data_IF_168819441419
#
_entry.id   IF_168819441419
#
_cell.length_a   1.000
_cell.length_b   1.000
_cell.length_c   1.000
_cell.angle_alpha   90.00
_cell.angle_beta   90.00
_cell.angle_gamma   90.00
#
_symmetry.space_group_name_H-M   'P 1'
#
loop_
_entity.id
_entity.type
_entity.pdbx_description
1 polymer ?
#
# COMPACT_ATOMS: atom_id res chain seq x y z
N UNK A 1 41.73 -48.34 17.05
CA UNK A 1 42.07 -47.13 18.06
C UNK A 1 42.41 -45.99 16.77
N UNK A 2 41.94 -45.10 16.96
CA UNK A 2 40.81 -44.59 17.30
C UNK A 2 41.02 -42.66 16.59
N UNK A 3 39.31 -42.87 15.93
CA UNK A 3 39.14 -41.42 15.02
C UNK A 3 39.59 -40.33 14.98
N UNK A 4 40.33 -39.47 14.86
CA UNK A 4 40.52 -38.13 15.31
C UNK A 4 39.27 -37.08 15.30
N UNK A 5 38.78 -36.63 16.20
CA UNK A 5 37.49 -35.85 16.61
C UNK A 5 37.69 -34.43 15.41
N UNK A 6 36.05 -34.22 15.23
CA UNK A 6 35.52 -33.15 14.69
C UNK A 6 35.36 -32.19 15.33
N UNK A 7 36.37 -31.26 15.08
CA UNK A 7 35.67 -29.40 15.49
C UNK A 7 34.49 -29.30 14.28
N UNK A 8 33.35 -29.63 15.30
CA UNK A 8 32.26 -28.64 14.57
C UNK A 8 32.27 -26.90 15.12
N UNK A 9 32.43 -25.88 14.21
CA UNK A 9 32.56 -25.17 14.24
C UNK A 9 30.95 -24.75 14.56
N UNK A 10 30.89 -24.39 15.85
CA UNK A 10 28.99 -24.11 15.79
C UNK A 10 29.63 -22.64 15.72
N UNK A 11 29.26 -22.17 14.89
CA UNK A 11 28.43 -20.67 14.44
C UNK A 11 27.22 -20.81 14.81
N UNK A 12 27.04 -20.24 16.06
CA UNK A 12 25.69 -19.94 17.55
C UNK A 12 25.63 -18.69 16.67
N UNK A 13 23.88 -18.83 16.06
CA UNK A 13 23.34 -17.95 15.36
C UNK A 13 23.14 -16.58 16.60
N UNK A 14 23.98 -16.08 16.34
CA UNK A 14 23.78 -14.19 16.56
C UNK A 14 22.09 -14.21 16.35
N UNK A 15 21.50 -13.52 17.37
CA UNK A 15 20.27 -13.21 16.93
C UNK A 15 20.33 -11.28 16.24
N UNK A 16 20.16 -11.72 15.11
CA UNK A 16 20.28 -10.34 13.99
C UNK A 16 18.94 -9.42 14.87
N UNK A 17 19.75 -8.04 15.44
CA UNK A 17 18.57 -7.38 16.20
C UNK A 17 17.68 -6.99 15.22
N UNK A 18 16.92 -7.19 15.37
CA UNK A 18 15.59 -7.11 14.11
C UNK A 18 15.44 -5.63 14.55
N UNK A 19 16.17 -4.65 13.44
CA UNK A 19 16.50 -3.18 13.50
C UNK A 19 14.99 -2.21 13.62
N UNK A 20 14.84 -2.34 15.06
CA UNK A 20 13.36 -1.75 15.11
C UNK A 20 13.04 -0.85 14.08
N UNK A 21 11.73 -0.85 13.32
CA UNK A 21 11.85 -0.41 11.86
C UNK A 21 11.23 1.02 12.44
N UNK A 22 12.63 2.05 12.62
CA UNK A 22 12.23 3.53 12.46
C UNK A 22 10.92 4.02 11.69
N UNK A 23 10.01 4.26 11.91
CA UNK A 23 9.18 5.10 11.19
C UNK A 23 10.06 6.44 10.52
N UNK A 24 9.81 5.84 9.00
CA UNK A 24 9.88 7.04 7.83
C UNK A 24 10.12 8.59 8.16
N UNK A 25 10.49 9.21 8.02
CA UNK A 25 11.17 10.72 7.96
C UNK A 25 9.66 11.14 7.38
N UNK A 26 9.64 12.01 8.02
CA UNK A 26 7.99 13.54 7.67
C UNK A 26 8.21 13.22 6.39
N UNK A 27 9.62 14.03 5.79
CA UNK A 27 9.57 14.04 4.06
C UNK A 27 8.80 13.24 3.30
N UNK A 28 9.73 11.76 3.46
CA UNK A 28 9.57 10.33 2.88
C UNK A 28 7.99 10.41 2.65
N UNK A 29 6.82 10.48 4.08
CA UNK A 29 5.85 10.74 3.91
C UNK A 29 5.22 10.78 3.22
N UNK A 30 5.62 12.84 3.24
CA UNK A 30 4.88 13.65 2.72
C UNK A 30 4.76 13.33 1.05
N UNK A 31 5.58 13.23 0.59
CA UNK A 31 5.86 12.96 -0.74
C UNK A 31 5.37 11.64 -1.28
N UNK A 32 4.88 10.68 -0.50
CA UNK A 32 4.04 9.46 -0.54
C UNK A 32 2.89 9.73 -0.51
N UNK A 33 2.30 10.03 0.06
CA UNK A 33 1.07 10.70 0.18
C UNK A 33 0.20 12.06 -0.80
N UNK A 34 1.38 12.93 -1.28
CA UNK A 34 0.99 13.90 -2.53
C UNK A 34 1.13 13.02 -3.40
N UNK A 35 1.80 12.32 -3.90
CA UNK A 35 1.83 10.80 -4.86
C UNK A 35 0.44 9.96 -4.88
N UNK A 36 -0.08 10.02 -3.86
CA UNK A 36 -1.23 9.26 -3.65
C UNK A 36 -2.29 10.13 -4.24
N UNK A 37 -2.49 11.01 -3.43
CA UNK A 37 -3.48 12.15 -3.70
C UNK A 37 -3.68 12.68 -5.54
N UNK A 38 -2.24 12.69 -5.79
CA UNK A 38 -2.70 13.22 -7.26
C UNK A 38 -3.42 11.99 -8.09
N UNK A 39 -2.85 10.75 -8.29
CA UNK A 39 -3.49 9.49 -8.47
C UNK A 39 -4.99 9.34 -8.24
N UNK A 40 -5.02 9.87 -6.88
CA UNK A 40 -6.45 9.55 -6.07
C UNK A 40 -7.45 10.62 -7.09
N UNK A 41 -7.01 11.79 -7.63
CA UNK A 41 -7.71 13.02 -7.97
C UNK A 41 -8.09 12.67 -9.65
N UNK A 42 -7.17 12.04 -10.18
CA UNK A 42 -7.47 11.16 -11.68
C UNK A 42 -7.89 10.43 -11.68
N UNK A 43 -7.99 9.22 -10.38
CA UNK A 43 -9.12 8.45 -10.26
C UNK A 43 -10.72 8.87 -10.54
N UNK A 44 -11.20 9.63 -9.62
CA UNK A 44 -12.25 9.96 -9.50
C UNK A 44 -12.74 11.28 -10.56
N UNK A 45 -11.69 11.47 -11.66
CA UNK A 45 -11.59 11.67 -12.81
C UNK A 45 -12.43 11.07 -13.83
N UNK A 46 -11.98 9.65 -13.68
CA UNK A 46 -12.04 8.75 -14.66
C UNK A 46 -11.93 7.47 -13.77
N UNK A 47 -12.75 6.73 -13.14
CA UNK A 47 -12.69 5.87 -12.35
C UNK A 47 -12.85 4.39 -13.03
N UNK A 48 -13.29 4.07 -14.40
CA UNK A 48 -13.23 3.18 -15.39
C UNK A 48 -11.73 2.71 -16.20
N UNK A 49 -11.39 4.17 -16.85
CA UNK A 49 -10.64 3.96 -17.40
C UNK A 49 -8.71 4.06 -16.76
N UNK A 50 -8.77 4.22 -15.36
CA UNK A 50 -7.38 4.44 -15.39
C UNK A 50 -6.82 2.76 -14.55
N UNK A 51 -5.81 3.00 -15.54
CA UNK A 51 -5.03 1.39 -14.87
C UNK A 51 -4.18 1.61 -14.21
N UNK A 52 -3.74 0.86 -12.74
CA UNK A 52 -3.64 1.17 -11.67
C UNK A 52 -1.21 0.02 -12.22
N UNK A 53 -1.64 -0.33 -13.22
CA UNK A 53 -0.40 -1.66 -13.16
C UNK A 53 0.59 -0.19 -14.31
N UNK A 54 -0.11 0.39 -15.09
CA UNK A 54 0.67 1.08 -16.23
C UNK A 54 0.95 2.60 -15.31
N UNK A 55 0.57 2.48 -14.41
CA UNK A 55 1.41 3.54 -13.73
C UNK A 55 2.74 4.09 -13.16
N UNK A 56 3.81 4.89 -14.13
CA UNK A 56 4.77 5.41 -13.72
C UNK A 56 4.99 5.66 -12.08
N UNK A 57 6.10 4.46 -11.60
CA UNK A 57 5.98 4.30 -10.12
C UNK A 57 7.53 5.33 -9.69
N UNK A 58 7.90 6.10 -9.33
CA UNK A 58 8.74 6.46 -8.62
C UNK A 58 10.03 5.67 -8.19
N UNK A 59 10.97 5.81 -8.58
CA UNK A 59 12.21 4.72 -8.48
C UNK A 59 12.21 4.43 -6.94
N UNK A 60 12.08 4.80 -5.62
CA UNK A 60 12.12 4.88 -4.73
C UNK A 60 11.17 4.54 -4.18
N UNK A 61 9.53 4.08 -4.93
CA UNK A 61 8.62 3.11 -4.39
C UNK A 61 8.74 1.46 -5.27
N UNK A 62 9.57 1.69 -6.29
CA UNK A 62 9.61 0.53 -6.76
C UNK A 62 10.24 -0.15 -6.34
N UNK A 63 12.00 0.62 -5.90
CA UNK A 63 12.81 -0.38 -5.11
C UNK A 63 12.50 -1.33 -3.91
N UNK A 64 11.15 -0.16 -3.26
CA UNK A 64 10.41 -1.50 -1.99
C UNK A 64 9.46 -2.05 -2.67
N UNK A 65 9.33 -3.47 -2.55
CA UNK A 65 8.20 -4.14 -3.14
C UNK A 65 6.93 -4.40 -2.41
N UNK A 66 7.39 -4.15 -1.07
CA UNK A 66 6.16 -3.78 0.18
C UNK A 66 5.56 -2.24 0.15
N UNK A 67 6.16 -1.32 -0.12
CA UNK A 67 5.76 -0.02 -0.15
C UNK A 67 5.10 -0.07 -1.80
N UNK A 68 5.17 -0.53 -2.64
CA UNK A 68 4.88 -1.03 -4.54
C UNK A 68 3.70 -1.63 -4.32
N UNK A 69 3.56 -2.55 -3.36
CA UNK A 69 2.36 -3.05 -3.22
C UNK A 69 1.08 -2.64 -2.55
N UNK A 70 1.71 -1.65 -1.42
CA UNK A 70 0.90 -1.31 -0.93
C UNK A 70 0.38 0.21 -1.54
N UNK A 71 0.90 1.06 -2.19
CA UNK A 71 0.59 2.02 -3.40
C UNK A 71 -0.59 1.41 -4.20
N UNK A 72 0.18 0.57 -4.78
CA UNK A 72 -1.50 -0.45 -5.90
C UNK A 72 -2.74 -0.48 -5.33
N UNK A 73 -2.38 -0.95 -3.99
CA UNK A 73 -3.49 -1.40 -3.27
C UNK A 73 -4.25 -0.71 -2.92
N UNK A 74 -3.47 0.60 -2.37
CA UNK A 74 -4.55 2.20 -1.99
C UNK A 74 -5.17 2.29 -3.12
N UNK A 75 -4.59 2.30 -4.60
CA UNK A 75 -5.36 2.97 -5.86
C UNK A 75 -6.38 2.61 -6.42
N UNK A 76 -6.31 1.06 -6.21
CA UNK A 76 -7.21 0.15 -6.84
C UNK A 76 -8.36 0.27 -5.26
N UNK A 77 -8.61 0.17 -4.24
CA UNK A 77 -9.13 0.45 -3.07
C UNK A 77 -9.88 1.82 -3.51
N UNK A 78 -9.17 2.50 -3.75
CA UNK A 78 -9.76 4.14 -4.28
C UNK A 78 -10.97 4.09 -5.35
N UNK A 79 -10.17 3.55 -6.50
CA UNK A 79 -10.73 3.21 -7.91
C UNK A 79 -12.02 2.33 -7.63
N UNK A 80 -12.02 1.42 -6.95
CA UNK A 80 -13.78 0.27 -6.66
C UNK A 80 -14.27 1.44 -5.88
N UNK A 81 -14.09 2.39 -4.93
CA UNK A 81 -14.58 2.94 -4.36
C UNK A 81 -15.44 3.93 -5.07
N UNK A 82 -14.63 4.68 -5.87
CA UNK A 82 -15.53 5.86 -6.62
C UNK A 82 -16.13 4.86 -7.64
N UNK A 83 -15.78 3.98 -8.45
CA UNK A 83 -17.01 3.01 -9.04
C UNK A 83 -18.00 2.67 -8.61
N UNK A 84 -18.36 2.45 -7.45
CA UNK A 84 -19.30 1.90 -6.73
C UNK A 84 -19.96 3.48 -6.32
N UNK A 85 -19.64 4.26 -6.02
CA UNK A 85 -20.13 5.68 -5.81
C UNK A 85 -20.50 6.25 -7.20
N UNK A 86 -20.01 5.22 -7.78
CA UNK A 86 -20.37 6.36 -9.73
C UNK A 86 -21.78 5.51 -9.89
N UNK A 87 -21.68 4.24 -9.18
CA UNK A 87 -23.08 3.34 -9.85
C UNK A 87 -24.35 3.22 -8.79
N UNK A 88 -23.85 3.96 -7.71
CA UNK A 88 -25.04 4.37 -7.14
C UNK A 88 -25.40 6.04 -7.36
N UNK A 89 -26.34 6.34 -8.03
CA UNK A 89 -26.88 7.71 -8.73
C UNK A 89 -28.40 8.07 -7.47
N UNK A 90 -28.64 7.07 -6.69
CA UNK A 90 -30.05 7.06 -6.02
C UNK A 90 -30.01 5.70 -5.07
N UNK A 91 -29.49 6.13 -3.82
CA UNK A 91 -30.34 5.94 -2.51
C UNK A 91 -30.74 7.27 -2.45
N UNK A 92 -32.41 7.41 -2.81
CA UNK A 92 -33.07 8.38 -2.23
C UNK A 92 -32.89 8.47 -0.83
N UNK A 93 -32.62 9.63 -0.02
CA UNK A 93 -32.73 9.86 1.47
C UNK A 93 -34.03 9.45 1.58
N UNK A 94 -33.48 8.43 3.01
CA UNK A 94 -35.42 8.21 2.72
C UNK A 94 -36.19 8.93 3.42
N UNK A 95 -37.48 9.07 2.95
CA UNK A 95 -38.38 10.32 3.47
C UNK A 95 -37.95 10.03 4.72
N UNK A 96 -38.43 11.52 5.44
CA UNK A 96 -38.48 11.39 7.09
C UNK A 96 -39.83 10.32 7.27
N UNK A 97 -39.89 9.57 7.83
CA UNK A 97 -41.13 8.65 8.56
C UNK A 97 -41.82 9.31 9.63
N UNK A 98 -41.54 10.50 9.43
CA UNK A 98 -42.50 11.60 10.55
C UNK A 98 -43.33 12.78 9.76
N UNK A 99 -44.22 12.77 9.56
CA UNK A 99 -45.41 13.40 9.65
C UNK A 99 -47.06 13.65 9.40
N UNK A 100 -47.25 13.08 10.79
CA UNK A 100 -49.08 12.60 11.25
C UNK A 100 -50.02 13.04 9.73
#
# INVERSE_FOLDING_TARGET
MEEAGGDGDGTEGRPQRRRQRRRPDKAKRLRYRTLIRCHMESISQDPYGFDVDAIDVPAYISSEPFVLAKFRRRLLQHQLDERRRSQDPGMPAAPPVDAA
#
